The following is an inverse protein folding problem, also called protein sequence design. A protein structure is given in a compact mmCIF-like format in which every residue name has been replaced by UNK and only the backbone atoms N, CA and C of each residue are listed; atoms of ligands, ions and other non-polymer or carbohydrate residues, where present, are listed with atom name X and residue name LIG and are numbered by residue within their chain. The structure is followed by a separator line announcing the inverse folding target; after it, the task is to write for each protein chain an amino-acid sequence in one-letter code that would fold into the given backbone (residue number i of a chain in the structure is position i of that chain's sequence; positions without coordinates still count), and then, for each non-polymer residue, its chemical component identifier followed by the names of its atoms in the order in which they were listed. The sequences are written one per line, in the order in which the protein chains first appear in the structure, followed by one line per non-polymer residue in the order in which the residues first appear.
data_IF_271262643465
#
_entry.id   IF_271262643465
#
_cell.length_a   1.000
_cell.length_b   1.000
_cell.length_c   1.000
_cell.angle_alpha   90.00
_cell.angle_beta   90.00
_cell.angle_gamma   90.00
#
_symmetry.space_group_name_H-M   'P 1'
#
loop_
_entity.id
_entity.type
_entity.pdbx_description
1 polymer ?
#
# COMPACT_ATOMS: atom_id res chain seq x y z
N UNK A 1 -11.28 -30.86 20.26
CA UNK A 1 -10.85 -29.71 19.42
C UNK A 1 -10.70 -30.46 17.70
N UNK A 2 -11.20 -29.69 17.20
CA UNK A 2 -11.62 -30.40 15.80
C UNK A 2 -10.98 -29.71 15.03
N UNK A 3 -10.96 -30.91 14.26
CA UNK A 3 -9.78 -31.47 13.17
C UNK A 3 -10.63 -30.18 12.08
N UNK A 4 -9.59 -29.83 11.05
CA UNK A 4 -10.09 -28.61 9.62
C UNK A 4 -9.97 -29.68 8.76
N UNK A 5 -11.12 -29.54 7.91
CA UNK A 5 -11.38 -30.38 6.43
C UNK A 5 -11.40 -29.60 5.20
N UNK A 6 -10.35 -30.05 4.63
CA UNK A 6 -10.37 -28.98 3.31
C UNK A 6 -10.95 -30.12 2.12
N UNK A 7 -11.13 -29.68 1.08
CA UNK A 7 -11.38 -30.49 -0.42
C UNK A 7 -10.56 -29.69 -1.49
N UNK A 8 -9.26 -30.25 -1.59
CA UNK A 8 -8.64 -29.66 -2.99
C UNK A 8 -8.84 -30.25 -4.26
N UNK A 9 -9.82 -29.85 -5.30
CA UNK A 9 -10.01 -29.84 -6.59
C UNK A 9 -9.49 -29.02 -7.55
N UNK A 10 -8.54 -29.78 -8.11
CA UNK A 10 -7.29 -29.31 -9.29
C UNK A 10 -8.06 -29.65 -10.55
N UNK A 11 -8.34 -28.51 -11.37
CA UNK A 11 -9.15 -28.69 -12.86
C UNK A 11 -8.15 -28.47 -13.71
N UNK A 12 -8.08 -29.33 -14.28
CA UNK A 12 -6.79 -28.93 -16.00
C UNK A 12 -7.59 -28.79 -16.97
N UNK A 13 -7.46 -27.46 -17.16
CA UNK A 13 -8.16 -26.36 -18.29
C UNK A 13 -7.26 -26.78 -19.53
N UNK A 14 -6.34 -26.84 -19.72
CA UNK A 14 -5.15 -26.58 -20.50
C UNK A 14 -5.62 -27.83 -21.89
N UNK A 15 -4.92 -28.09 -22.54
CA UNK A 15 -4.82 -28.76 -24.03
C UNK A 15 -3.88 -30.51 -23.81
N UNK A 16 -2.82 -30.50 -22.64
CA UNK A 16 -2.03 -31.09 -22.35
C UNK A 16 -2.46 -31.75 -21.06
N UNK A 17 -2.11 -33.22 -20.39
CA UNK A 17 -2.32 -33.92 -19.81
C UNK A 17 -1.02 -33.32 -18.87
N UNK A 18 -1.54 -33.88 -17.56
CA UNK A 18 -0.75 -33.22 -16.03
C UNK A 18 -0.45 -34.90 -16.09
N UNK A 19 0.46 -35.38 -16.65
CA UNK A 19 1.13 -36.39 -15.93
C UNK A 19 1.91 -36.77 -14.78
N UNK A 20 2.32 -36.14 -14.32
CA UNK A 20 2.55 -36.51 -12.48
C UNK A 20 2.17 -34.78 -11.97
N UNK A 21 1.94 -35.22 -10.34
CA UNK A 21 2.03 -34.30 -9.53
C UNK A 21 2.61 -34.86 -7.94
N UNK A 22 3.50 -33.69 -7.62
CA UNK A 22 4.65 -34.42 -6.69
C UNK A 22 4.36 -33.29 -5.84
N UNK A 23 3.99 -33.65 -4.64
CA UNK A 23 4.22 -32.75 -3.13
C UNK A 23 5.23 -32.78 -2.50
N UNK A 24 5.90 -31.20 -2.10
CA UNK A 24 7.30 -31.10 -1.29
C UNK A 24 6.98 -30.05 -0.02
N UNK A 25 7.69 -30.09 0.52
CA UNK A 25 8.06 -28.61 1.88
C UNK A 25 6.83 -28.84 2.85
N UNK A 26 6.07 -30.00 2.76
CA UNK A 26 4.64 -30.29 3.77
C UNK A 26 5.71 -30.91 5.46
N UNK A 27 4.88 -30.63 6.69
CA UNK A 27 4.96 -31.55 7.63
C UNK A 27 4.28 -32.33 7.80
N UNK A 28 4.85 -33.55 8.07
CA UNK A 28 3.55 -34.37 8.08
C UNK A 28 3.17 -34.76 9.30
N UNK A 29 3.74 -34.20 10.17
CA UNK A 29 2.93 -34.39 11.71
C UNK A 29 1.89 -33.64 12.04
N UNK A 30 1.46 -32.34 10.58
CA UNK A 30 0.29 -31.30 10.75
C UNK A 30 -0.93 -32.42 10.03
N UNK A 31 -1.13 -33.30 9.27
CA UNK A 31 -2.03 -33.99 8.66
C UNK A 31 -2.04 -35.15 9.24
N UNK A 32 -3.50 -35.52 9.15
CA UNK A 32 -3.86 -37.02 9.07
C UNK A 32 -3.18 -38.44 7.96
N UNK A 33 -2.86 -38.58 8.30
CA UNK A 33 -1.78 -40.30 7.44
C UNK A 33 -2.52 -40.33 6.20
N UNK A 34 -4.42 -40.50 6.39
CA UNK A 34 -4.55 -41.12 5.55
C UNK A 34 -4.92 -40.10 4.19
N UNK A 35 -4.98 -38.64 4.81
CA UNK A 35 -5.97 -37.23 3.64
C UNK A 35 -4.58 -36.51 3.60
N UNK A 36 -3.83 -37.11 3.76
CA UNK A 36 -1.81 -36.17 3.59
C UNK A 36 -2.03 -35.67 1.81
N UNK A 37 -1.36 -34.26 1.80
CA UNK A 37 -1.55 -34.18 0.41
C UNK A 37 -0.46 -34.93 -0.26
N UNK A 38 0.79 -35.61 0.10
CA UNK A 38 1.62 -36.54 -0.60
C UNK A 38 0.57 -37.72 -1.18
N UNK A 39 -0.19 -38.19 -0.32
CA UNK A 39 -1.10 -39.69 -0.23
C UNK A 39 -1.95 -39.37 -1.15
N UNK A 40 -2.48 -38.42 -1.32
CA UNK A 40 -3.58 -37.84 -1.76
C UNK A 40 -3.08 -37.31 -3.62
N UNK A 41 -2.53 -36.69 -3.71
CA UNK A 41 -2.04 -35.98 -4.85
C UNK A 41 -0.92 -36.60 -5.24
N UNK A 42 0.29 -37.09 -4.92
CA UNK A 42 1.92 -37.83 -5.33
C UNK A 42 1.36 -38.76 -6.28
N UNK A 43 2.16 -38.83 -7.65
CA UNK A 43 2.34 -39.58 -9.31
C UNK A 43 0.73 -39.66 -9.40
N UNK A 44 -0.44 -38.73 -9.45
CA UNK A 44 -1.32 -39.08 -9.66
C UNK A 44 -1.83 -38.03 -11.49
N UNK A 45 -2.34 -38.35 -12.16
CA UNK A 45 -2.36 -37.85 -13.68
C UNK A 45 -3.82 -37.27 -13.52
N UNK A 46 -3.96 -35.80 -14.74
CA UNK A 46 -5.47 -35.43 -14.68
C UNK A 46 -5.08 -35.17 -16.83
N UNK A 47 -5.95 -36.05 -16.77
CA UNK A 47 -6.24 -35.81 -18.52
C UNK A 47 -6.72 -34.23 -18.65
N UNK A 48 -6.18 -33.78 -19.66
CA UNK A 48 -6.65 -32.04 -20.56
C UNK A 48 -8.18 -32.52 -20.06
N UNK A 49 -8.72 -31.17 -19.60
CA UNK A 49 -10.20 -30.81 -19.56
C UNK A 49 -10.97 -31.80 -18.21
N UNK A 50 -10.36 -32.19 -17.49
CA UNK A 50 -10.68 -33.02 -16.18
C UNK A 50 -10.02 -32.85 -15.04
N UNK A 51 -10.72 -32.89 -14.35
CA UNK A 51 -10.59 -32.34 -13.15
C UNK A 51 -10.21 -33.90 -11.83
N UNK A 52 -9.61 -33.62 -10.99
CA UNK A 52 -8.98 -34.33 -9.69
C UNK A 52 -9.35 -33.84 -8.26
N UNK A 53 -10.45 -34.62 -7.29
CA UNK A 53 -10.35 -33.73 -5.87
C UNK A 53 -10.51 -34.57 -4.95
N UNK A 54 -9.48 -34.56 -3.94
CA UNK A 54 -9.43 -35.02 -2.94
C UNK A 54 -9.33 -34.37 -1.62
N UNK A 55 -9.75 -34.94 -0.45
CA UNK A 55 -9.65 -34.29 0.46
C UNK A 55 -8.47 -33.57 1.51
N UNK A 56 -8.08 -33.04 2.22
CA UNK A 56 -7.01 -32.91 3.15
C UNK A 56 -7.23 -32.43 4.27
N UNK A 57 -6.99 -33.46 5.19
CA UNK A 57 -7.14 -33.26 6.96
C UNK A 57 -5.97 -32.77 7.72
N UNK A 58 -6.57 -31.72 8.55
CA UNK A 58 -4.92 -31.34 9.54
C UNK A 58 -5.49 -31.65 11.08
N UNK A 59 -4.49 -32.08 11.71
CA UNK A 59 -4.66 -32.45 13.26
C UNK A 59 -5.17 -31.26 14.30
N UNK A 60 -4.78 -29.94 13.90
CA UNK A 60 -4.97 -28.75 14.90
C UNK A 60 -4.96 -27.73 13.78
N UNK A 61 -6.44 -26.54 14.79
CA UNK A 61 -6.44 -25.00 13.72
C UNK A 61 -5.03 -23.97 14.36
N UNK A 62 -3.99 -24.63 14.90
CA UNK A 62 -3.35 -23.48 15.22
C UNK A 62 -1.91 -23.17 14.49
N UNK A 63 -1.53 -24.34 13.76
CA UNK A 63 -0.17 -24.45 12.60
C UNK A 63 -0.73 -23.78 11.43
N UNK A 64 0.99 -23.20 10.48
CA UNK A 64 1.50 -22.93 9.77
C UNK A 64 1.79 -24.13 8.39
N UNK A 65 0.91 -24.46 8.01
CA UNK A 65 1.37 -26.17 6.97
C UNK A 65 0.79 -25.61 5.73
N UNK A 66 1.81 -24.81 4.92
CA UNK A 66 1.70 -24.75 3.66
C UNK A 66 2.56 -26.02 2.67
N UNK A 67 2.11 -26.29 2.03
CA UNK A 67 2.76 -27.75 0.94
C UNK A 67 2.91 -27.04 -0.55
N UNK A 68 3.73 -26.91 -0.77
CA UNK A 68 4.41 -27.01 -2.41
C UNK A 68 4.13 -28.22 -3.52
N UNK A 69 3.51 -27.92 -4.24
CA UNK A 69 2.43 -29.05 -5.71
C UNK A 69 3.26 -28.37 -6.48
N UNK A 70 4.05 -29.29 -7.27
CA UNK A 70 4.36 -29.27 -8.95
C UNK A 70 3.72 -30.33 -10.10
N UNK A 71 3.29 -29.43 -11.06
CA UNK A 71 2.59 -30.06 -12.08
C UNK A 71 3.60 -30.37 -12.61
N UNK A 72 3.71 -31.68 -13.38
CA UNK A 72 4.16 -32.00 -14.77
C UNK A 72 3.42 -32.39 -16.17
N UNK A 73 3.59 -31.54 -16.57
CA UNK A 73 2.48 -31.48 -18.30
C UNK A 73 3.35 -32.16 -19.38
N UNK A 74 2.38 -33.17 -20.21
CA UNK A 74 3.20 -34.33 -20.76
C UNK A 74 3.66 -33.49 -22.28
N UNK A 75 4.02 -32.30 -22.15
CA UNK A 75 5.06 -31.54 -23.10
C UNK A 75 6.22 -30.51 -22.55
N UNK A 76 6.57 -31.30 -21.24
CA UNK A 76 7.70 -31.15 -20.31
C UNK A 76 7.40 -29.86 -19.49
N UNK A 77 6.41 -29.09 -19.79
CA UNK A 77 6.08 -27.90 -18.84
C UNK A 77 5.62 -27.95 -17.47
N UNK A 78 6.10 -27.23 -16.47
CA UNK A 78 6.46 -27.53 -15.04
C UNK A 78 5.66 -26.51 -14.29
N UNK A 79 4.83 -26.55 -13.49
CA UNK A 79 4.11 -25.27 -13.01
C UNK A 79 4.44 -25.68 -11.25
N UNK A 80 4.72 -24.42 -10.47
CA UNK A 80 4.82 -24.77 -9.11
C UNK A 80 3.99 -23.70 -8.53
N UNK A 81 3.41 -24.38 -7.67
CA UNK A 81 2.46 -23.71 -6.77
C UNK A 81 2.60 -24.05 -5.31
N UNK A 82 2.62 -22.99 -4.23
CA UNK A 82 2.58 -22.85 -2.63
C UNK A 82 1.30 -23.14 -2.04
N UNK A 83 0.54 -23.63 -0.90
CA UNK A 83 -0.65 -23.38 -0.69
C UNK A 83 -1.02 -23.66 0.53
N UNK A 84 -1.98 -23.07 0.87
CA UNK A 84 -2.03 -23.61 2.74
C UNK A 84 -3.86 -23.96 2.56
N UNK A 85 -3.75 -25.02 3.09
CA UNK A 85 -4.56 -25.89 3.21
C UNK A 85 -6.08 -25.15 4.39
N UNK A 86 -5.48 -24.35 4.82
CA UNK A 86 -6.49 -23.18 5.53
C UNK A 86 -7.26 -22.11 4.56
N UNK A 87 -6.93 -22.33 3.72
CA UNK A 87 -7.28 -21.16 2.35
C UNK A 87 -9.08 -21.35 1.82
N UNK A 88 -9.43 -22.79 2.83
CA UNK A 88 -10.64 -22.72 2.64
C UNK A 88 -11.69 -22.63 4.40
N UNK A 89 -10.65 -22.27 4.95
CA UNK A 89 -11.64 -21.55 6.42
C UNK A 89 -10.81 -20.07 7.09
N UNK A 90 -9.47 -19.49 6.30
CA UNK A 90 -9.71 -18.30 6.56
C UNK A 90 -9.38 -17.08 5.10
N UNK A 91 -9.59 -16.03 5.35
CA UNK A 91 -9.84 -14.93 4.47
C UNK A 91 -8.37 -14.52 4.13
N UNK A 92 -7.41 -15.38 4.50
CA UNK A 92 -6.06 -14.65 3.73
C UNK A 92 -5.40 -16.33 3.47
N UNK A 93 -6.07 -16.17 2.37
CA UNK A 93 -4.97 -17.50 1.46
C UNK A 93 -3.91 -17.32 1.40
N UNK A 94 -3.08 -18.35 1.71
CA UNK A 94 -1.52 -17.94 1.50
C UNK A 94 -1.18 -19.00 0.34
N UNK A 95 -1.29 -18.77 -1.20
CA UNK A 95 -1.65 -19.07 -2.42
C UNK A 95 -0.41 -18.44 -2.76
N UNK A 96 0.79 -19.01 -3.60
CA UNK A 96 2.10 -18.41 -4.21
C UNK A 96 1.93 -19.10 -5.73
N UNK A 97 2.41 -18.45 -6.64
CA UNK A 97 2.68 -19.06 -8.11
C UNK A 97 4.30 -19.01 -7.73
N UNK A 98 5.25 -20.16 -7.84
CA UNK A 98 6.64 -20.20 -7.31
C UNK A 98 7.05 -20.18 -8.98
N UNK A 99 6.42 -21.08 -9.46
CA UNK A 99 7.09 -21.47 -11.19
C UNK A 99 5.98 -21.21 -12.15
N UNK A 100 5.81 -20.29 -12.99
CA UNK A 100 4.77 -20.37 -14.13
C UNK A 100 5.11 -20.08 -15.41
N UNK A 101 4.33 -21.50 -16.09
CA UNK A 101 4.29 -21.81 -17.48
C UNK A 101 2.93 -21.94 -18.10
N UNK A 102 1.97 -22.22 -17.11
CA UNK A 102 0.47 -21.75 -17.08
C UNK A 102 -0.22 -20.63 -16.43
N UNK A 103 -1.40 -20.23 -16.85
CA UNK A 103 -1.97 -19.66 -15.53
C UNK A 103 -2.40 -19.92 -14.54
N UNK A 104 -2.68 -20.01 -13.20
CA UNK A 104 -2.98 -21.14 -12.35
C UNK A 104 -3.91 -20.41 -11.85
N UNK A 105 -5.02 -19.91 -11.64
CA UNK A 105 -6.30 -19.57 -10.49
C UNK A 105 -6.41 -20.28 -9.82
N UNK A 106 -7.02 -19.64 -8.54
CA UNK A 106 -7.52 -20.06 -7.66
C UNK A 106 -8.88 -19.26 -6.37
N UNK A 107 -9.87 -20.18 -6.68
CA UNK A 107 -11.04 -19.87 -6.22
C UNK A 107 -11.53 -21.00 -4.55
N UNK A 108 -12.33 -20.52 -3.87
CA UNK A 108 -12.93 -20.90 -2.64
C UNK A 108 -14.29 -21.11 -2.58
N UNK A 109 -14.27 -22.73 -2.22
CA UNK A 109 -16.12 -22.64 -2.21
C UNK A 109 -16.50 -23.45 -0.95
N UNK A 110 -16.93 -22.66 -0.23
CA UNK A 110 -17.34 -23.61 1.45
C UNK A 110 -16.09 -24.34 1.99
N UNK A 111 -15.84 -25.35 1.87
CA UNK A 111 -14.52 -25.83 2.42
C UNK A 111 -13.60 -26.28 1.39
N UNK A 112 -13.96 -26.00 0.30
CA UNK A 112 -13.23 -26.56 -1.29
C UNK A 112 -12.15 -25.54 -1.46
N UNK A 113 -10.94 -25.66 -2.05
CA UNK A 113 -9.77 -24.97 -2.92
C UNK A 113 -10.55 -24.95 -3.85
N UNK A 114 -10.88 -24.50 -5.06
CA UNK A 114 -10.65 -24.95 -6.91
C UNK A 114 -9.84 -23.98 -7.24
N UNK A 115 -8.68 -24.90 -7.76
CA UNK A 115 -7.21 -24.55 -8.56
C UNK A 115 -7.66 -24.83 -9.44
N UNK A 116 -7.19 -23.93 -10.65
CA UNK A 116 -7.75 -24.10 -12.24
C UNK A 116 -6.44 -23.58 -13.07
N UNK A 117 -5.98 -24.75 -13.58
CA UNK A 117 -4.76 -24.41 -14.55
C UNK A 117 -5.05 -24.20 -16.05
N UNK A 118 -5.17 -23.38 -16.72
CA UNK A 118 -4.85 -22.35 -18.03
C UNK A 118 -4.50 -22.71 -18.66
N UNK A 119 -4.82 -23.16 -20.34
CA UNK A 119 -3.64 -23.12 -21.19
C UNK A 119 -3.26 -22.19 -21.78
N UNK A 120 -2.64 -21.79 -22.43
CA UNK A 120 -1.85 -20.83 -23.55
C UNK A 120 -2.83 -20.26 -24.24
N UNK A 121 -3.57 -18.87 -24.36
CA UNK A 121 -4.20 -18.65 -24.85
C UNK A 121 -4.95 -17.48 -23.75
N UNK A 122 -4.55 -16.21 -23.78
CA UNK A 122 -5.08 -14.73 -23.34
C UNK A 122 -4.71 -14.26 -21.92
N UNK A 123 -2.94 -14.45 -21.99
CA UNK A 123 -2.59 -13.85 -20.50
C UNK A 123 -2.52 -12.43 -20.87
N UNK A 124 -2.46 -11.57 -21.33
CA UNK A 124 -2.61 -9.91 -21.91
C UNK A 124 -3.77 -9.26 -21.55
N UNK A 125 -4.92 -9.93 -21.12
CA UNK A 125 -6.42 -9.01 -20.98
C UNK A 125 -7.29 -9.51 -19.83
N UNK A 126 -6.79 -10.59 -19.24
CA UNK A 126 -7.85 -11.25 -18.08
C UNK A 126 -7.47 -11.31 -16.39
N UNK A 127 -6.64 -10.87 -16.42
CA UNK A 127 -5.97 -10.24 -14.36
C UNK A 127 -7.56 -9.52 -14.43
N UNK A 128 -8.09 -8.62 -15.09
CA UNK A 128 -8.95 -7.91 -14.93
C UNK A 128 -10.87 -7.88 -14.95
N UNK A 129 -10.64 -9.79 -15.58
CA UNK A 129 -12.14 -9.74 -16.11
C UNK A 129 -12.68 -11.03 -14.77
N UNK A 130 -11.57 -11.36 -13.76
CA UNK A 130 -12.40 -12.58 -12.99
C UNK A 130 -12.53 -12.33 -11.60
N UNK A 131 -12.46 -10.53 -11.58
CA UNK A 131 -12.94 -10.23 -10.06
C UNK A 131 -14.45 -9.68 -10.67
N UNK A 132 -14.10 -8.90 -12.13
CA UNK A 132 -15.49 -8.17 -12.41
C UNK A 132 -16.60 -9.12 -12.56
N UNK A 133 -16.78 -9.88 -12.94
CA UNK A 133 -17.99 -10.83 -12.93
C UNK A 133 -19.03 -11.49 -11.54
N UNK A 134 -18.12 -11.25 -10.62
CA UNK A 134 -18.48 -11.55 -9.20
C UNK A 134 -18.63 -10.21 -8.15
N UNK A 135 -18.05 -9.14 -8.42
CA UNK A 135 -17.52 -7.99 -8.10
C UNK A 135 -18.92 -7.31 -7.51
N UNK A 136 -19.48 -6.82 -6.21
CA UNK A 136 -20.84 -6.10 -6.63
C UNK A 136 -20.45 -4.78 -7.17
N UNK A 137 -21.75 -3.85 -7.34
CA UNK A 137 -21.61 -2.32 -7.91
C UNK A 137 -20.62 -1.53 -7.64
N UNK A 138 -20.74 -2.08 -6.48
CA UNK A 138 -19.55 -0.47 -5.19
C UNK A 138 -18.40 -1.25 -5.12
N UNK A 139 -18.19 -2.39 -5.47
CA UNK A 139 -16.50 -3.00 -5.29
C UNK A 139 -15.99 -2.42 -7.29
N UNK A 140 -16.83 -2.78 -7.77
CA UNK A 140 -16.36 -2.27 -8.82
C UNK A 140 -16.42 -0.51 -9.50
N UNK A 141 -17.30 0.15 -9.13
CA UNK A 141 -16.85 1.73 -8.50
C UNK A 141 -15.81 2.07 -7.96
N UNK A 142 -15.85 1.20 -6.71
CA UNK A 142 -14.43 1.84 -6.45
C UNK A 142 -13.75 1.53 -6.60
N UNK A 143 -13.01 0.23 -7.41
CA UNK A 143 -11.86 -0.14 -8.11
C UNK A 143 -11.64 0.65 -9.34
N UNK A 144 -12.41 1.16 -10.25
CA UNK A 144 -12.46 1.91 -11.19
C UNK A 144 -11.77 3.36 -10.57
N UNK A 145 -12.41 4.07 -9.39
CA UNK A 145 -12.07 4.97 -8.71
C UNK A 145 -10.59 5.28 -8.32
N UNK A 146 -9.94 3.77 -7.85
CA UNK A 146 -8.56 3.50 -7.54
C UNK A 146 -7.78 3.96 -8.87
N UNK A 147 -8.27 3.66 -9.71
CA UNK A 147 -7.67 3.06 -11.21
C UNK A 147 -7.42 4.61 -11.83
N UNK A 148 -8.54 5.62 -11.58
CA UNK A 148 -8.55 7.24 -12.11
C UNK A 148 -7.79 8.01 -10.99
N UNK A 149 -7.58 7.86 -9.95
CA UNK A 149 -6.56 8.06 -9.29
C UNK A 149 -4.93 7.61 -9.40
N UNK A 150 -4.60 6.64 -9.80
CA UNK A 150 -3.58 6.02 -10.45
C UNK A 150 -2.97 6.85 -11.60
N UNK A 151 -4.40 6.91 -12.51
CA UNK A 151 -4.23 7.68 -13.74
C UNK A 151 -4.10 9.05 -13.46
N UNK A 152 -4.45 9.95 -12.33
CA UNK A 152 -3.86 11.24 -11.88
C UNK A 152 -5.12 11.98 -12.17
N UNK A 153 -6.21 11.45 -12.76
CA UNK A 153 -7.76 11.44 -12.83
C UNK A 153 -8.35 12.12 -11.29
N UNK A 154 -8.13 12.39 -11.02
CA UNK A 154 -8.92 12.88 -9.41
C UNK A 154 -10.10 13.30 -9.58
N UNK A 155 -10.25 14.30 -10.43
CA UNK A 155 -11.91 14.96 -10.29
C UNK A 155 -13.04 13.70 -10.78
N UNK A 156 -12.56 13.03 -11.72
CA UNK A 156 -13.14 11.41 -12.33
C UNK A 156 -12.84 10.46 -11.00
N UNK A 157 -11.82 10.16 -10.33
CA UNK A 157 -11.80 9.17 -8.99
C UNK A 157 -13.18 9.21 -8.53
N UNK A 158 -12.96 10.73 -7.59
CA UNK A 158 -13.60 11.34 -6.58
C UNK A 158 -15.34 11.36 -7.07
N UNK A 159 -15.60 11.25 -8.09
CA UNK A 159 -17.09 10.60 -8.72
C UNK A 159 -17.24 9.56 -8.39
N UNK A 160 -16.56 8.35 -8.78
CA UNK A 160 -16.75 7.03 -8.59
C UNK A 160 -16.54 6.98 -7.21
N UNK A 161 -15.58 7.68 -6.38
CA UNK A 161 -15.97 7.15 -4.93
C UNK A 161 -17.10 7.47 -4.11
N UNK A 162 -18.20 8.62 -4.79
CA UNK A 162 -19.19 9.22 -4.56
C UNK A 162 -20.27 8.30 -5.15
N UNK A 163 -20.43 7.50 -6.38
CA UNK A 163 -21.09 6.74 -7.01
C UNK A 163 -20.93 5.48 -6.05
N UNK A 164 -19.90 5.21 -5.51
CA UNK A 164 -19.86 3.76 -5.17
C UNK A 164 -20.10 3.87 -3.59
N UNK A 165 -20.48 5.51 -2.92
CA UNK A 165 -20.87 5.47 -1.54
C UNK A 165 -22.48 5.33 -1.62
N UNK A 166 -23.31 5.41 -3.17
CA UNK A 166 -24.56 5.74 -2.82
C UNK A 166 -25.37 4.48 -3.30
N UNK A 167 -24.53 3.33 -3.73
CA UNK A 167 -24.44 2.03 -3.73
C UNK A 167 -24.99 1.97 -2.65
N UNK A 168 -23.23 1.59 -1.50
CA UNK A 168 -23.71 1.33 -0.68
C UNK A 168 -24.69 1.62 0.25
N UNK A 169 -24.95 3.13 0.83
CA UNK A 169 -26.33 3.38 1.47
C UNK A 169 -27.50 2.65 0.63
N UNK A 170 -27.49 2.62 -0.45
CA UNK A 170 -28.66 1.65 -1.04
C UNK A 170 -28.87 0.29 -0.92
N UNK A 171 -28.14 -0.30 -0.51
CA UNK A 171 -27.79 -1.77 -0.61
C UNK A 171 -27.71 -1.89 1.27
N UNK A 172 -27.57 -1.33 1.85
CA UNK A 172 -26.92 -1.11 3.57
C UNK A 172 -25.97 -2.05 3.61
N UNK A 173 -24.92 -2.27 3.01
CA UNK A 173 -23.80 -2.44 3.43
C UNK A 173 -23.04 -1.84 4.07
N UNK A 174 -22.94 -1.66 5.39
CA UNK A 174 -22.42 -1.16 6.49
C UNK A 174 -20.85 -1.30 6.50
N UNK A 175 -20.19 -2.79 5.84
CA UNK A 175 -18.64 -2.40 6.15
C UNK A 175 -18.17 -1.70 4.84
N UNK A 176 -18.49 -1.85 3.40
CA UNK A 176 -18.21 -1.23 2.32
C UNK A 176 -18.78 0.09 2.30
N UNK A 177 -19.21 0.85 3.15
CA UNK A 177 -20.07 2.27 3.37
C UNK A 177 -18.76 2.95 4.09
N UNK A 178 -17.82 2.17 5.19
CA UNK A 178 -16.85 2.37 6.08
C UNK A 178 -16.09 2.36 4.80
N UNK A 179 -15.25 1.46 4.66
CA UNK A 179 -14.60 1.68 3.86
C UNK A 179 -14.43 2.67 2.67
N UNK A 180 -15.43 3.19 1.54
CA UNK A 180 -15.52 4.00 0.65
C UNK A 180 -15.81 5.62 1.84
N UNK A 181 -16.35 5.53 2.60
CA UNK A 181 -16.47 6.91 3.32
C UNK A 181 -15.04 7.17 3.78
N UNK A 182 -14.18 6.73 4.35
CA UNK A 182 -12.77 6.79 4.86
C UNK A 182 -12.07 6.90 3.27
N UNK A 183 -12.02 6.00 2.35
CA UNK A 183 -11.10 6.82 1.03
C UNK A 183 -11.72 7.84 1.23
N UNK A 184 -13.20 8.68 0.98
CA UNK A 184 -13.76 10.02 0.08
C UNK A 184 -13.11 11.09 1.57
N UNK A 185 -12.90 10.56 2.60
CA UNK A 185 -12.95 11.60 3.96
C UNK A 185 -11.17 12.08 3.85
N UNK A 186 -10.32 10.59 3.04
CA UNK A 186 -9.31 10.74 3.68
C UNK A 186 -8.93 11.83 1.89
N UNK A 187 -9.06 11.27 0.79
CA UNK A 187 -8.98 12.39 -0.16
C UNK A 187 -8.98 13.60 -0.17
N UNK A 188 -10.53 14.09 0.09
CA UNK A 188 -10.70 15.54 0.92
C UNK A 188 -9.53 16.06 1.52
N UNK A 189 -9.15 15.55 2.55
CA UNK A 189 -7.77 15.79 3.83
C UNK A 189 -6.84 16.30 2.48
N UNK A 190 -6.32 14.82 1.67
CA UNK A 190 -5.06 14.90 1.31
C UNK A 190 -5.70 16.32 0.01
N UNK A 191 -6.59 16.43 -0.49
CA UNK A 191 -6.66 17.45 -1.58
C UNK A 191 -6.59 19.31 -1.14
N UNK A 192 -6.93 18.96 0.08
CA UNK A 192 -6.85 19.92 0.93
C UNK A 192 -5.49 20.75 1.18
N UNK A 193 -4.42 19.74 1.47
CA UNK A 193 -2.88 20.08 2.01
C UNK A 193 -2.23 20.25 0.55
N UNK A 194 -2.92 19.60 -0.89
CA UNK A 194 -2.28 20.14 -2.13
C UNK A 194 -2.57 21.09 -2.18
N UNK A 195 -3.82 21.83 -2.00
CA UNK A 195 -4.19 23.33 -2.39
C UNK A 195 -3.55 24.53 -1.90
N UNK A 196 -3.73 23.94 0.10
CA UNK A 196 -2.90 24.75 0.61
C UNK A 196 -1.12 24.98 0.13
N UNK A 197 -0.56 24.04 -0.30
CA UNK A 197 0.87 23.67 -0.56
C UNK A 197 1.09 24.83 -1.81
N UNK A 198 0.15 24.66 -2.94
CA UNK A 198 -0.36 25.88 -4.04
C UNK A 198 0.05 26.66 -3.22
N UNK A 199 -0.80 27.47 -2.22
CA UNK A 199 -0.94 28.79 -1.70
C UNK A 199 0.29 29.18 -0.97
N UNK A 200 1.34 27.70 -0.23
CA UNK A 200 2.55 28.60 0.34
C UNK A 200 3.78 28.55 -0.56
N UNK A 201 3.24 27.59 -2.12
CA UNK A 201 4.41 28.14 -3.10
C UNK A 201 4.21 29.67 -3.99
N UNK A 202 2.97 30.36 -3.81
CA UNK A 202 2.29 31.69 -3.75
C UNK A 202 2.81 32.57 -3.21
N UNK A 203 3.04 31.96 -1.56
CA UNK A 203 3.50 33.31 -0.87
C UNK A 203 5.20 33.30 -0.48
N UNK A 204 5.92 32.50 -0.51
CA UNK A 204 7.19 32.02 -0.37
C UNK A 204 7.66 33.84 -1.29
N UNK A 205 7.51 34.23 -2.35
CA UNK A 205 8.16 34.89 -2.75
C UNK A 205 7.66 36.33 -2.40
N UNK A 206 6.60 36.21 -1.40
CA UNK A 206 5.85 38.08 -0.81
C UNK A 206 5.51 38.01 0.34
N UNK A 207 5.72 37.04 1.08
CA UNK A 207 5.32 37.08 2.32
C UNK A 207 5.82 35.41 3.28
N UNK A 208 6.82 35.59 3.71
CA UNK A 208 7.45 33.99 4.52
C UNK A 208 6.48 33.56 5.79
N UNK A 209 6.47 34.64 6.42
CA UNK A 209 5.49 34.31 7.71
C UNK A 209 4.16 33.79 7.14
N UNK A 210 3.61 33.99 6.62
CA UNK A 210 1.88 33.81 5.97
C UNK A 210 2.62 32.54 5.30
N UNK A 211 3.67 32.06 4.42
CA UNK A 211 3.69 30.90 3.86
C UNK A 211 4.30 30.00 4.67
N UNK A 212 4.97 30.24 6.05
CA UNK A 212 5.06 29.61 7.03
C UNK A 212 3.91 28.82 7.91
N UNK A 213 3.20 29.52 8.13
CA UNK A 213 1.64 29.28 9.19
C UNK A 213 0.95 28.36 7.99
N UNK A 214 1.02 28.43 6.31
CA UNK A 214 0.33 28.06 5.43
C UNK A 214 0.71 26.40 5.37
N UNK A 215 2.16 26.45 5.26
CA UNK A 215 2.71 24.66 4.89
C UNK A 215 2.64 24.09 6.63
N UNK A 216 2.31 25.04 7.80
CA UNK A 216 1.71 23.80 8.93
C UNK A 216 0.39 23.43 8.96
N UNK A 217 -0.30 24.33 8.32
CA UNK A 217 -2.06 24.27 7.86
C UNK A 217 -1.84 22.82 6.89
N UNK A 218 -0.92 22.61 5.83
CA UNK A 218 -0.78 21.84 5.14
C UNK A 218 -0.71 20.69 4.80
N UNK A 219 0.89 20.83 6.59
CA UNK A 219 1.08 19.14 6.86
C UNK A 219 0.05 18.66 7.85
N UNK A 220 -0.46 19.47 8.65
CA UNK A 220 -1.52 19.00 9.36
C UNK A 220 -2.79 18.15 8.63
N UNK A 221 -3.21 18.45 7.50
CA UNK A 221 -4.01 18.17 6.80
C UNK A 221 -3.41 16.89 6.27
N UNK A 222 -2.18 16.57 5.57
CA UNK A 222 -1.40 15.39 5.38
C UNK A 222 -1.72 14.51 6.66
N UNK A 223 -1.11 14.75 7.54
CA UNK A 223 -1.11 13.83 8.84
C UNK A 223 -2.66 13.99 9.34
N UNK A 224 -3.63 14.55 8.83
CA UNK A 224 -4.86 13.94 8.98
C UNK A 224 -5.37 12.90 7.78
N UNK A 225 -5.09 13.25 6.96
CA UNK A 225 -5.18 12.62 5.68
C UNK A 225 -4.99 11.14 6.04
N UNK A 226 -3.52 11.27 5.97
CA UNK A 226 -2.66 9.76 6.20
C UNK A 226 -3.19 8.80 7.78
N UNK A 227 -4.01 9.40 8.91
CA UNK A 227 -4.52 8.66 9.99
C UNK A 227 -5.36 8.39 9.23
N UNK A 228 -6.32 8.98 8.37
CA UNK A 228 -7.67 8.08 8.08
C UNK A 228 -6.80 7.06 7.07
N UNK A 229 -6.34 7.32 6.33
CA UNK A 229 -5.78 6.19 5.16
C UNK A 229 -5.50 4.89 5.57
N UNK A 230 -5.15 5.31 7.17
CA UNK A 230 -4.15 3.99 8.08
C UNK A 230 -5.31 3.19 8.89
N UNK A 231 -6.32 4.57 9.45
CA UNK A 231 -7.62 3.08 9.70
C UNK A 231 -8.15 2.42 8.46
N UNK A 232 -8.24 2.76 7.03
CA UNK A 232 -8.56 2.43 6.05
C UNK A 232 -7.69 1.43 5.91
N UNK A 233 -6.34 1.02 5.79
CA UNK A 233 -5.65 -0.33 5.67
C UNK A 233 -5.51 -0.91 6.53
N UNK A 234 -6.67 -0.90 7.75
CA UNK A 234 -6.76 -2.18 8.73
C UNK A 234 -7.91 -2.69 7.97
N UNK A 235 -8.65 -2.39 6.90
CA UNK A 235 -9.62 -3.16 6.37
C UNK A 235 -9.77 -3.59 4.91
N UNK A 236 -8.51 -2.96 4.24
CA UNK A 236 -8.08 -3.07 2.79
C UNK A 236 -6.89 -2.89 2.90
N UNK A 237 -6.36 -3.13 2.13
CA UNK A 237 -4.80 -3.37 1.36
C UNK A 237 -4.78 -2.38 0.61
N UNK A 238 -5.14 -1.29 -0.42
CA UNK A 238 -6.06 -1.36 -1.61
C UNK A 238 -5.40 0.73 -0.86
N UNK A 239 -5.63 0.78 0.40
CA UNK A 239 -5.28 2.02 1.46
C UNK A 239 -3.67 1.76 0.96
N UNK A 240 -3.11 1.13 0.69
CA UNK A 240 -1.32 1.42 0.58
C UNK A 240 -0.58 2.26 0.17
N UNK A 241 -0.97 2.61 -1.01
CA UNK A 241 -0.34 3.13 -1.81
C UNK A 241 -0.71 4.66 -1.42
N UNK A 242 -2.08 5.09 -0.90
CA UNK A 242 -2.93 6.37 -0.11
C UNK A 242 -1.57 6.47 1.05
N UNK A 243 -1.27 5.95 2.11
CA UNK A 243 -0.67 6.22 3.17
C UNK A 243 0.61 6.46 2.68
N UNK A 244 2.01 5.86 2.03
CA UNK A 244 2.30 5.98 1.13
C UNK A 244 3.31 7.46 0.74
N UNK A 245 2.25 7.35 -0.43
CA UNK A 245 2.02 8.76 -0.86
C UNK A 245 1.75 9.84 0.21
N UNK A 246 0.89 9.92 1.05
CA UNK A 246 0.35 11.05 2.11
C UNK A 246 1.81 11.11 3.26
N UNK A 247 2.48 9.74 3.56
CA UNK A 247 3.34 10.09 4.15
C UNK A 247 5.19 11.01 3.35
N UNK A 248 4.95 10.68 2.08
CA UNK A 248 5.91 11.75 1.58
C UNK A 248 5.39 13.16 1.15
N UNK A 249 4.31 12.81 1.43
CA UNK A 249 3.74 14.63 1.50
C UNK A 249 4.09 14.84 2.76
N UNK A 250 3.69 14.68 4.05
CA UNK A 250 4.05 15.21 5.43
C UNK A 250 5.82 15.30 5.13
N UNK A 251 6.93 14.10 4.69
CA UNK A 251 7.99 14.39 5.27
C UNK A 251 8.97 15.68 3.98
N UNK A 252 8.18 15.51 2.68
CA UNK A 252 8.42 16.72 1.71
C UNK A 252 8.11 18.26 2.60
N UNK A 253 6.88 18.13 3.21
CA UNK A 253 6.36 19.52 3.99
C UNK A 253 6.85 20.06 5.62
N UNK A 254 7.29 18.74 6.23
CA UNK A 254 8.70 18.63 7.18
C UNK A 254 9.72 19.35 6.76
N UNK A 255 10.37 18.77 5.38
CA UNK A 255 11.73 19.49 5.32
C UNK A 255 11.46 20.76 4.53
N UNK A 256 10.35 21.26 4.03
CA UNK A 256 10.23 22.58 3.95
C UNK A 256 10.37 23.52 5.45
N UNK A 257 9.36 23.39 6.06
CA UNK A 257 9.14 23.59 7.39
C UNK A 257 10.79 24.23 7.87
N UNK A 258 11.65 22.95 8.28
CA UNK A 258 12.67 22.77 8.82
C UNK A 258 13.82 23.97 7.54
N UNK A 259 13.71 23.70 6.72
CA UNK A 259 14.74 24.68 5.95
C UNK A 259 14.39 26.13 5.87
N UNK A 260 13.13 26.61 6.28
CA UNK A 260 12.74 27.80 6.48
C UNK A 260 12.92 28.39 7.55
N UNK A 261 13.26 27.70 8.67
CA UNK A 261 13.49 27.89 10.22
C UNK A 261 15.44 28.24 9.76
N UNK A 262 16.20 27.21 9.11
CA UNK A 262 17.33 27.56 9.13
C UNK A 262 17.27 28.83 8.81
N UNK A 263 16.64 28.97 7.38
CA UNK A 263 17.24 30.19 6.85
C UNK A 263 16.43 31.36 7.98
N UNK A 264 15.87 31.38 8.90
CA UNK A 264 15.33 32.58 9.62
C UNK A 264 16.69 32.46 10.47
N UNK A 265 17.26 31.56 11.31
CA UNK A 265 18.20 31.70 11.85
C UNK A 265 19.71 32.08 11.31
N UNK A 266 19.68 32.04 10.27
CA UNK A 266 20.79 32.58 9.42
C UNK A 266 20.87 33.72 9.68
N UNK A 267 19.34 34.30 8.83
CA UNK A 267 19.70 35.34 8.77
C UNK A 267 19.31 36.50 10.19
N UNK A 268 18.94 36.01 11.34
CA UNK A 268 18.84 36.79 12.57
C UNK A 268 20.74 36.34 13.53
N UNK A 269 21.16 35.16 12.78
CA UNK A 269 22.27 35.42 12.56
C UNK A 269 23.83 36.34 12.61
N UNK A 270 23.32 36.24 11.04
CA UNK A 270 23.73 37.56 10.08
C UNK A 270 23.67 39.02 10.67
N UNK A 271 22.76 39.24 11.22
CA UNK A 271 21.93 40.55 11.66
C UNK A 271 22.84 41.05 13.15
N UNK A 272 22.48 39.85 13.89
CA UNK A 272 23.34 39.84 15.24
C UNK A 272 25.03 40.01 14.95
N UNK A 273 25.72 39.68 14.09
CA UNK A 273 27.17 39.50 13.87
C UNK A 273 27.07 41.04 12.94
N UNK A 274 26.39 41.87 12.47
CA UNK A 274 26.81 42.97 11.84
C UNK A 274 26.62 43.99 12.88
N UNK A 275 25.34 43.59 13.71
CA UNK A 275 25.08 44.72 15.15
C UNK A 275 26.15 44.93 15.97
N UNK A 276 27.14 43.53 16.19
CA UNK A 276 28.49 43.37 17.10
C UNK A 276 29.35 44.33 16.38
N UNK A 277 29.58 44.17 15.37
CA UNK A 277 30.59 44.80 14.59
C UNK A 277 30.29 46.15 14.44
N UNK A 278 29.24 46.21 13.94
CA UNK A 278 28.77 47.89 14.04
C UNK A 278 29.28 48.56 15.50
N UNK A 279 28.65 47.85 16.49
CA UNK A 279 29.03 47.77 18.28
C UNK A 279 30.60 48.12 18.57
N UNK A 280 31.60 47.41 17.56
CA UNK A 280 32.50 47.55 17.83
C UNK A 280 33.57 48.35 16.82
N UNK A 281 33.15 49.02 16.08
CA UNK A 281 33.59 49.82 15.01
C UNK A 281 33.35 51.47 15.63
N UNK A 282 31.80 51.34 16.50
CA UNK A 282 31.53 53.03 17.23
C UNK A 282 32.48 52.93 18.72
N UNK A 283 32.39 51.69 19.09
CA UNK A 283 33.49 51.60 20.57
C UNK A 283 34.46 52.32 20.29
N UNK A 284 35.34 52.02 19.01
CA UNK A 284 36.90 52.28 18.32
C UNK A 284 36.76 53.54 18.05
N UNK A 285 35.86 54.35 17.39
CA UNK A 285 35.87 55.70 17.07
C UNK A 285 35.45 56.79 18.23
N UNK A 286 35.28 56.20 19.17
CA UNK A 286 34.95 56.52 20.70
C UNK A 286 36.10 56.26 20.89
N UNK A 287 36.79 55.98 21.04
CA UNK A 287 38.40 55.66 22.23
C UNK A 287 39.05 56.58 21.36
N UNK A 288 38.87 56.61 19.80
CA UNK A 288 40.21 57.41 19.00
C UNK A 288 39.65 58.87 19.23
N UNK A 289 38.79 59.12 19.31
CA UNK A 289 38.01 60.47 19.63
C UNK A 289 38.79 61.27 21.37
N UNK A 290 38.43 60.46 22.25
CA UNK A 290 38.87 60.31 23.86
C UNK A 290 40.35 60.75 23.41
N UNK A 291 41.17 59.67 22.84
CA UNK A 291 42.32 59.84 22.84
C UNK A 291 42.74 61.17 22.06
N UNK A 292 42.24 61.58 21.09
CA UNK A 292 42.40 62.62 20.17
C UNK A 292 42.37 64.19 21.13
N UNK A 293 41.00 64.08 22.01
CA UNK A 293 40.91 65.09 22.90
C UNK A 293 41.77 64.75 24.27
N UNK A 294 42.17 64.25 24.54
CA UNK A 294 43.83 63.97 25.14
C UNK A 294 44.64 64.62 24.98
N UNK A 295 44.90 64.35 23.64
CA UNK A 295 46.53 64.95 23.12
C UNK A 295 45.94 66.58 23.38
N UNK A 296 45.03 66.74 22.41
CA UNK A 296 44.80 68.44 22.54
C UNK A 296 45.07 69.22 23.65
N UNK A 297 44.59 68.33 24.47
CA UNK A 297 44.43 69.09 26.52
C UNK A 297 45.66 69.07 26.85
N UNK A 298 46.49 68.22 26.19
CA UNK A 298 47.99 67.81 26.76
C UNK A 298 49.00 68.95 26.04
N UNK A 299 48.66 69.38 24.80
CA UNK A 299 49.37 70.37 24.37
C UNK A 299 49.17 71.95 24.43
N UNK A 300 47.69 72.01 25.20
CA UNK A 300 47.26 72.98 25.20
C UNK A 300 47.87 73.95 26.52
N UNK A 301 48.36 73.11 27.60
CA UNK A 301 48.88 73.15 28.78
C UNK A 301 50.55 73.64 28.38
#
# INVERSE_FOLDING_TARGET
MGATYTVLKIINSTSTDIVNISITNFNEAHFWPENSPHKNFDGKKIEAKKSLENPIHLYSPRWHCPFTMTFQFKDDAKDVIRIHPKCADTYKCAFKHLNKNHDIIHKREENTIIITIEGENKSEDREKESKESEATLEEKLFNEGLRLEADGKENEANEKFAEAKKVCEESGDTESLHVVNLKITGNILYNKGIDLTEEVRKLFESNTEAAINKAKEALNKFQEAKSIFEEGLKYSTLFSSSVEITAQQCEDMEHQLLEADLQDLHENTKRLSLSDVQRQNKNTEYLHTETFVQQIDATIK
#
